data_IF_624856291349
#
_entry.id   IF_624856291349
#
_cell.length_a   1.000
_cell.length_b   1.000
_cell.length_c   1.000
_cell.angle_alpha   90.00
_cell.angle_beta   90.00
_cell.angle_gamma   90.00
#
_symmetry.space_group_name_H-M   'P 1'
#
loop_
_entity.id
_entity.type
_entity.pdbx_description
1 polymer ?
#
# COMPACT_ATOMS: atom_id res chain seq x y z
N UNK A 1 -38.61 -47.70 15.56
CA UNK A 1 -36.82 -47.20 15.74
C UNK A 1 -36.52 -46.38 14.18
N UNK A 2 -36.35 -45.63 14.90
CA UNK A 2 -36.69 -44.12 14.03
C UNK A 2 -35.30 -43.46 13.42
N UNK A 3 -35.44 -43.51 11.76
CA UNK A 3 -34.21 -42.98 11.02
C UNK A 3 -34.13 -41.75 10.86
N UNK A 4 -33.34 -41.34 11.87
CA UNK A 4 -33.24 -39.92 11.62
C UNK A 4 -32.57 -39.41 10.43
N UNK A 5 -33.36 -38.94 9.58
CA UNK A 5 -32.93 -38.52 8.09
C UNK A 5 -32.30 -36.73 8.48
N UNK A 6 -30.85 -36.98 8.61
CA UNK A 6 -29.63 -36.06 8.66
C UNK A 6 -30.12 -35.15 7.24
N UNK A 7 -31.16 -34.07 7.76
CA UNK A 7 -31.58 -32.85 6.57
C UNK A 7 -29.44 -31.92 6.62
N UNK A 8 -29.17 -32.58 5.08
CA UNK A 8 -27.81 -31.95 4.63
C UNK A 8 -28.18 -30.85 4.27
N UNK A 9 -28.21 -29.67 5.16
CA UNK A 9 -28.65 -27.96 5.35
C UNK A 9 -27.12 -27.94 4.30
N UNK A 10 -27.46 -27.92 2.99
CA UNK A 10 -26.42 -27.24 1.91
C UNK A 10 -26.83 -25.80 2.45
N UNK A 11 -25.88 -25.27 2.88
CA UNK A 11 -25.35 -24.03 2.67
C UNK A 11 -25.43 -23.26 1.34
N UNK A 12 -26.90 -22.76 1.19
CA UNK A 12 -26.86 -22.06 -0.54
C UNK A 12 -25.65 -20.90 -0.52
N UNK A 13 -24.94 -19.80 0.17
CA UNK A 13 -24.05 -19.20 0.16
C UNK A 13 -22.50 -19.59 1.05
N UNK A 14 -21.45 -20.23 0.17
CA UNK A 14 -20.66 -20.01 1.26
C UNK A 14 -19.54 -19.11 -0.06
N UNK A 15 -18.51 -18.61 0.65
CA UNK A 15 -17.43 -18.21 0.23
C UNK A 15 -16.40 -19.15 0.70
N UNK A 16 -15.21 -19.36 -0.45
CA UNK A 16 -14.39 -20.05 -0.56
C UNK A 16 -12.66 -19.51 -0.62
N UNK A 17 -11.62 -19.35 1.00
CA UNK A 17 -10.96 -18.99 0.82
C UNK A 17 -9.58 -19.59 0.30
N UNK A 18 -8.44 -19.29 -0.21
CA UNK A 18 -7.50 -19.79 -0.20
C UNK A 18 -6.38 -18.92 0.69
N UNK A 19 -4.96 -19.73 0.93
CA UNK A 19 -4.03 -18.89 1.65
C UNK A 19 -3.33 -17.66 0.48
N UNK A 20 -2.53 -16.74 0.94
CA UNK A 20 -2.80 -15.46 -0.04
C UNK A 20 -0.92 -15.43 -0.13
N UNK A 21 -0.11 -16.42 0.92
CA UNK A 21 1.28 -16.12 1.48
C UNK A 21 1.69 -16.69 0.37
N UNK A 22 3.00 -15.81 0.19
CA UNK A 22 3.69 -15.86 -1.18
C UNK A 22 4.67 -17.75 -0.95
N UNK A 23 4.48 -18.27 0.13
CA UNK A 23 4.58 -19.80 0.34
C UNK A 23 3.65 -21.06 -0.40
N UNK A 24 4.24 -20.96 -1.97
CA UNK A 24 3.44 -21.77 -3.41
C UNK A 24 3.13 -23.19 -2.31
N UNK A 25 4.05 -23.84 -1.70
CA UNK A 25 3.95 -24.69 -0.76
C UNK A 25 2.79 -24.73 0.52
N UNK A 26 2.01 -23.71 0.30
CA UNK A 26 0.92 -23.55 1.40
C UNK A 26 -0.30 -24.05 0.54
N UNK A 27 -1.22 -24.81 1.30
CA UNK A 27 -2.73 -25.36 0.71
C UNK A 27 -3.44 -25.41 1.51
N UNK A 28 -3.17 -24.15 2.66
CA UNK A 28 -4.44 -23.74 3.83
C UNK A 28 -5.51 -23.31 2.82
N UNK A 29 -6.65 -23.48 3.71
CA UNK A 29 -7.44 -23.04 2.61
C UNK A 29 -9.06 -22.96 4.20
N UNK A 30 -9.76 -21.67 3.77
CA UNK A 30 -11.01 -21.43 4.59
C UNK A 30 -12.54 -21.65 3.70
N UNK A 31 -13.59 -21.36 4.59
CA UNK A 31 -14.65 -21.51 3.70
C UNK A 31 -15.64 -20.51 4.78
N UNK A 32 -16.21 -20.02 4.24
CA UNK A 32 -17.29 -18.62 5.27
C UNK A 32 -18.55 -19.08 5.37
N UNK A 33 -19.06 -19.50 6.27
CA UNK A 33 -20.82 -19.93 6.11
C UNK A 33 -21.43 -18.76 6.10
N UNK A 34 -22.95 -19.35 6.00
CA UNK A 34 -23.96 -17.87 6.14
C UNK A 34 -24.49 -17.28 7.46
N UNK A 35 -23.67 -17.27 8.17
CA UNK A 35 -23.83 -16.93 9.46
C UNK A 35 -22.26 -16.19 9.67
N UNK A 36 -21.27 -16.49 8.74
CA UNK A 36 -20.24 -15.33 8.82
C UNK A 36 -19.42 -16.44 9.24
N UNK A 37 -19.73 -17.53 10.00
CA UNK A 37 -18.58 -18.13 11.06
C UNK A 37 -17.36 -18.52 9.57
N UNK A 38 -16.51 -18.36 10.12
CA UNK A 38 -15.36 -19.13 9.56
C UNK A 38 -15.06 -20.45 9.64
N UNK A 39 -14.62 -21.32 9.21
CA UNK A 39 -14.38 -22.51 9.22
C UNK A 39 -12.84 -22.92 8.63
N UNK A 40 -11.55 -23.33 9.31
CA UNK A 40 -10.74 -23.73 8.48
C UNK A 40 -10.50 -25.03 7.85
N UNK A 41 -10.39 -25.46 6.38
CA UNK A 41 -10.66 -26.43 6.20
C UNK A 41 -9.58 -26.97 6.08
N UNK A 42 -8.16 -26.42 5.12
CA UNK A 42 -7.00 -27.06 5.17
C UNK A 42 -5.78 -26.17 6.25
N UNK A 43 -5.58 -26.88 6.86
CA UNK A 43 -4.08 -25.97 7.72
C UNK A 43 -3.16 -25.26 7.43
N UNK A 44 -2.73 -24.25 7.46
CA UNK A 44 -1.16 -23.76 6.89
C UNK A 44 -0.11 -24.76 7.56
N UNK A 45 1.25 -24.62 6.62
CA UNK A 45 2.65 -24.90 6.69
C UNK A 45 3.60 -24.29 6.91
N UNK A 46 3.12 -23.23 7.24
CA UNK A 46 3.70 -22.09 7.59
C UNK A 46 3.49 -21.14 8.90
N UNK A 47 4.51 -20.45 9.60
CA UNK A 47 3.80 -19.31 10.12
C UNK A 47 3.23 -18.30 9.62
N UNK A 48 2.17 -17.46 10.67
CA UNK A 48 1.70 -16.03 10.26
C UNK A 48 2.24 -15.31 9.41
N UNK A 49 2.29 -15.07 7.89
CA UNK A 49 2.93 -14.05 7.28
C UNK A 49 2.40 -12.74 8.32
N UNK A 50 3.87 -12.38 8.84
CA UNK A 50 3.79 -11.02 9.09
C UNK A 50 4.49 -10.35 8.22
N UNK A 51 3.30 -9.27 7.61
CA UNK A 51 3.89 -8.19 6.63
C UNK A 51 5.57 -7.73 6.89
N UNK A 52 6.18 -8.52 5.92
CA UNK A 52 7.38 -8.14 5.69
C UNK A 52 7.48 -6.39 5.48
N UNK A 53 8.22 -6.09 5.80
CA UNK A 53 8.64 -4.44 5.61
C UNK A 53 8.90 -4.61 4.35
N UNK A 54 7.88 -4.10 3.31
CA UNK A 54 8.01 -3.82 1.99
C UNK A 54 8.67 -2.85 1.51
N UNK A 55 10.11 -2.93 1.52
CA UNK A 55 10.90 -1.59 1.08
C UNK A 55 10.50 -0.95 -0.05
N UNK A 56 10.24 -1.90 -0.97
CA UNK A 56 9.53 -1.12 -2.52
C UNK A 56 8.33 -0.12 -2.24
N UNK A 57 7.68 -0.82 -1.73
CA UNK A 57 6.25 -0.34 -0.78
C UNK A 57 6.73 0.93 -0.55
N UNK A 58 7.21 0.99 0.40
CA UNK A 58 7.52 2.25 1.91
C UNK A 58 8.31 3.39 0.94
N UNK A 59 9.13 2.86 0.03
CA UNK A 59 10.26 3.49 -1.09
C UNK A 59 9.40 4.39 -2.17
N UNK A 60 7.95 4.34 -2.30
CA UNK A 60 7.34 4.54 -3.80
C UNK A 60 6.09 5.42 -2.45
N UNK A 61 5.73 5.08 -1.35
CA UNK A 61 4.67 6.25 -0.88
C UNK A 61 5.69 6.90 -0.57
N UNK A 62 6.48 7.14 0.28
CA UNK A 62 7.17 8.36 0.71
C UNK A 62 7.73 9.07 -0.75
N UNK A 63 8.15 8.78 -1.54
CA UNK A 63 8.66 9.27 -3.22
C UNK A 63 7.09 9.86 -3.46
N UNK A 64 5.97 9.33 -3.36
CA UNK A 64 4.86 9.75 -3.52
C UNK A 64 4.34 11.04 -3.26
N UNK A 65 4.30 10.92 -1.53
CA UNK A 65 4.43 11.96 -0.29
C UNK A 65 5.56 12.74 -1.34
N UNK A 66 6.32 12.95 -0.97
CA UNK A 66 7.13 14.18 -1.26
C UNK A 66 7.53 14.51 -2.65
N UNK A 67 6.62 13.91 -4.09
CA UNK A 67 6.29 14.40 -5.43
C UNK A 67 5.35 15.78 -5.36
N UNK A 68 4.46 15.43 -4.40
CA UNK A 68 2.82 15.65 -4.12
C UNK A 68 3.06 17.21 -3.49
N UNK A 69 3.32 16.70 -2.48
CA UNK A 69 4.10 17.83 -1.57
C UNK A 69 5.27 19.07 -1.91
N UNK A 70 6.25 18.47 -3.09
CA UNK A 70 6.35 19.43 -3.62
C UNK A 70 5.39 20.18 -4.80
N UNK A 71 4.80 19.67 -5.49
CA UNK A 71 3.89 20.64 -6.52
C UNK A 71 3.02 21.43 -5.75
N UNK A 72 2.39 21.39 -4.21
CA UNK A 72 1.03 21.56 -3.72
C UNK A 72 1.72 22.83 -2.93
N UNK A 73 2.69 22.52 -2.11
CA UNK A 73 3.65 23.45 -0.98
C UNK A 73 4.40 24.25 -1.36
N UNK A 74 4.67 25.50 -0.95
CA UNK A 74 5.54 27.14 -1.15
C UNK A 74 6.85 26.78 -0.74
N UNK A 75 6.90 25.64 0.43
CA UNK A 75 8.41 25.45 0.92
C UNK A 75 9.60 24.35 0.66
N UNK A 76 10.34 25.13 0.92
CA UNK A 76 11.85 24.75 0.84
C UNK A 76 12.06 23.35 0.34
N UNK A 77 12.41 22.58 -1.08
CA UNK A 77 12.35 21.07 -1.25
C UNK A 77 13.11 20.60 -0.07
N UNK A 78 14.08 20.92 0.69
CA UNK A 78 14.98 20.38 1.15
C UNK A 78 13.94 20.24 2.47
N UNK A 79 13.13 20.92 2.93
CA UNK A 79 12.71 21.33 4.22
C UNK A 79 11.63 20.15 4.34
N UNK A 80 10.58 20.04 2.70
CA UNK A 80 9.60 18.77 2.94
C UNK A 80 10.16 17.64 2.87
N UNK A 81 11.59 17.69 2.26
CA UNK A 81 11.96 16.19 2.46
C UNK A 81 12.84 16.03 3.90
N UNK A 82 13.36 16.61 4.77
CA UNK A 82 13.91 16.80 6.16
C UNK A 82 12.67 16.30 6.81
N UNK A 83 11.62 17.38 6.75
CA UNK A 83 10.09 16.61 7.66
C UNK A 83 10.15 15.31 7.10
N UNK A 84 9.50 14.55 6.43
CA UNK A 84 9.26 13.85 5.42
C UNK A 84 10.39 12.89 6.45
N UNK A 85 11.52 13.13 5.66
CA UNK A 85 12.50 11.94 6.43
C UNK A 85 12.65 11.59 7.63
N UNK A 86 12.25 12.82 9.09
CA UNK A 86 11.87 12.87 10.16
C UNK A 86 10.81 11.80 10.70
N UNK A 87 10.01 11.60 9.84
CA UNK A 87 8.67 11.30 9.67
C UNK A 87 8.47 9.49 9.27
N UNK A 88 9.59 8.93 8.47
CA UNK A 88 10.27 7.86 7.75
C UNK A 88 11.13 7.54 7.97
N UNK A 89 12.14 7.30 8.38
CA UNK A 89 13.14 7.12 8.60
C UNK A 89 14.21 6.07 7.75
N UNK A 90 13.25 4.74 7.80
CA UNK A 90 13.42 3.43 7.14
C UNK A 90 13.36 3.99 5.73
N UNK A 91 12.25 4.81 5.06
CA UNK A 91 12.32 5.03 3.92
C UNK A 91 13.04 5.84 3.39
N UNK A 92 13.34 7.18 3.88
CA UNK A 92 14.93 8.10 3.85
C UNK A 92 15.93 7.62 3.75
N UNK A 93 16.46 6.33 4.56
CA UNK A 93 17.68 5.38 3.85
C UNK A 93 17.16 5.05 2.48
N UNK A 94 16.41 4.41 1.79
CA UNK A 94 16.30 4.02 0.62
C UNK A 94 15.87 4.58 -0.56
N UNK A 95 15.59 5.94 -0.14
CA UNK A 95 15.13 7.60 -1.41
C UNK A 95 15.98 8.69 -0.98
N UNK A 96 17.51 8.64 -0.86
CA UNK A 96 17.91 9.75 -0.32
C UNK A 96 18.00 11.09 -0.91
N UNK A 97 17.96 12.03 -0.74
CA UNK A 97 17.98 13.32 -0.67
C UNK A 97 18.36 13.17 -2.47
N UNK A 98 19.76 13.65 -2.77
CA UNK A 98 20.08 13.69 -4.40
C UNK A 98 19.12 13.27 -4.94
N UNK A 99 18.05 11.67 -5.29
CA UNK A 99 17.13 10.67 -5.63
C UNK A 99 16.02 12.04 -5.64
N UNK A 100 15.86 12.25 -4.26
CA UNK A 100 14.38 12.78 -4.18
C UNK A 100 14.52 14.34 -4.37
N UNK A 101 15.39 15.03 -4.74
CA UNK A 101 15.82 16.30 -4.84
C UNK A 101 15.43 16.33 -6.55
N UNK A 102 15.73 15.45 -7.24
CA UNK A 102 15.70 15.85 -8.97
C UNK A 102 13.91 15.47 -8.90
N UNK A 103 13.53 14.30 -8.49
CA UNK A 103 11.85 14.30 -8.97
C UNK A 103 10.94 15.32 -8.43
N UNK A 104 11.47 15.55 -7.11
CA UNK A 104 10.40 17.02 -6.63
C UNK A 104 10.85 18.09 -7.07
N UNK A 105 12.01 18.65 -7.61
CA UNK A 105 12.05 20.24 -8.41
C UNK A 105 11.65 19.60 -10.26
N UNK A 106 11.59 18.29 -10.67
CA UNK A 106 11.16 18.29 -11.75
C UNK A 106 9.28 18.11 -11.25
N UNK A 107 8.95 18.01 -10.36
CA UNK A 107 7.49 17.58 -10.20
C UNK A 107 6.79 19.55 -10.06
N UNK A 108 7.66 20.01 -9.33
CA UNK A 108 7.52 21.42 -9.19
C UNK A 108 7.25 22.37 -10.22
N UNK A 109 8.18 21.82 -11.28
CA UNK A 109 8.08 22.59 -12.32
C UNK A 109 6.90 22.47 -13.27
N UNK A 110 6.38 21.29 -13.00
CA UNK A 110 5.42 21.11 -13.92
C UNK A 110 3.92 22.10 -13.38
N UNK A 111 4.20 22.08 -12.05
CA UNK A 111 2.90 22.77 -12.00
C UNK A 111 3.00 24.65 -12.27
N UNK A 112 4.56 24.97 -12.02
CA UNK A 112 4.33 26.47 -12.34
C UNK A 112 4.25 27.24 -13.58
N UNK A 113 3.38 28.10 -13.35
CA UNK A 113 2.82 28.66 -14.44
C UNK A 113 4.42 29.41 -15.69
N UNK A 114 4.19 28.89 -16.78
CA UNK A 114 5.03 29.50 -17.81
C UNK A 114 5.56 30.98 -17.16
N UNK A 115 6.97 31.35 -17.45
CA UNK A 115 7.11 32.71 -17.16
C UNK A 115 6.49 33.81 -18.02
N UNK A 116 5.60 34.26 -17.83
CA UNK A 116 5.02 35.47 -18.77
C UNK A 116 6.39 35.92 -19.65
N UNK A 117 5.81 36.16 -20.84
CA UNK A 117 7.01 36.82 -21.91
C UNK A 117 7.12 37.72 -21.93
N UNK A 118 6.34 38.56 -21.15
CA UNK A 118 6.92 40.39 -21.04
C UNK A 118 6.55 40.46 -19.71
N UNK A 119 7.51 41.91 -19.30
CA UNK A 119 7.29 42.44 -18.48
C UNK A 119 5.49 42.89 -18.08
N UNK A 120 4.66 43.15 -19.01
CA UNK A 120 3.41 44.21 -19.26
C UNK A 120 2.77 42.48 -18.21
N UNK A 121 2.95 41.34 -18.41
CA UNK A 121 1.82 40.18 -18.26
C UNK A 121 1.97 39.67 -16.87
N UNK A 122 2.96 40.71 -16.05
CA UNK A 122 3.19 41.00 -14.29
C UNK A 122 2.17 41.67 -13.92
N UNK A 123 1.53 42.48 -14.33
CA UNK A 123 0.96 43.78 -13.57
C UNK A 123 -0.79 43.39 -13.58
#
# INVERSE_FOLDING_TARGET
LNTEIANLYLPTYCSYYKCSSPNVYCKGTAVQLEDGTIRHNKPHTHEPYVEVFNEQEAKNVFRGTLIERSKTETLGLRSIYDEEAIRNPSAAILYGWPTAESSMRYARRQTLPSLPSTLRELS
#
